data_IF_874786766632
#
_entry.id   IF_874786766632
#
_cell.length_a   1.000
_cell.length_b   1.000
_cell.length_c   1.000
_cell.angle_alpha   90.00
_cell.angle_beta   90.00
_cell.angle_gamma   90.00
#
_symmetry.space_group_name_H-M   'P 1'
#
loop_
_entity.id
_entity.type
_entity.pdbx_description
1 polymer ?
#
# COMPACT_ATOMS: atom_id res chain seq x y z
N UNK A 1 -8.59 -33.06 -85.25
CA UNK A 1 -8.96 -32.59 -83.64
C UNK A 1 -8.75 -30.43 -83.92
N UNK A 2 -9.67 -30.04 -83.26
CA UNK A 2 -10.12 -28.53 -83.38
C UNK A 2 -8.88 -27.83 -82.44
N UNK A 3 -9.02 -26.44 -82.12
CA UNK A 3 -7.76 -25.77 -81.61
C UNK A 3 -9.23 -25.49 -80.65
N UNK A 4 -8.95 -25.33 -79.43
CA UNK A 4 -9.60 -24.64 -78.15
C UNK A 4 -8.56 -23.79 -77.28
N UNK A 5 -8.84 -22.56 -77.93
CA UNK A 5 -8.33 -21.52 -77.23
C UNK A 5 -8.76 -21.00 -75.50
N UNK A 6 -8.52 -20.71 -74.74
CA UNK A 6 -9.03 -20.44 -72.98
C UNK A 6 -8.19 -19.37 -73.04
N UNK A 7 -9.41 -18.65 -73.05
CA UNK A 7 -9.65 -17.09 -72.29
C UNK A 7 -9.10 -16.45 -71.27
N UNK A 8 -8.14 -15.25 -71.20
CA UNK A 8 -7.57 -14.68 -70.16
C UNK A 8 -8.45 -14.02 -69.78
N UNK A 9 -9.22 -14.37 -68.77
CA UNK A 9 -10.01 -13.71 -67.38
C UNK A 9 -9.41 -12.83 -66.62
N UNK A 10 -8.92 -11.47 -66.87
CA UNK A 10 -8.63 -10.62 -65.76
C UNK A 10 -9.98 -10.46 -64.87
N UNK A 11 -9.60 -10.83 -63.21
CA UNK A 11 -10.12 -10.85 -62.29
C UNK A 11 -9.86 -8.92 -61.61
N UNK A 12 -10.77 -8.32 -61.91
CA UNK A 12 -10.26 -6.95 -60.98
C UNK A 12 -10.09 -7.13 -59.57
N UNK A 13 -8.93 -6.52 -59.14
CA UNK A 13 -8.28 -6.42 -57.80
C UNK A 13 -9.09 -5.08 -57.42
N UNK A 14 -10.32 -5.31 -56.04
CA UNK A 14 -11.19 -5.15 -55.64
C UNK A 14 -10.10 -4.65 -54.03
N UNK A 15 -8.92 -3.28 -54.11
CA UNK A 15 -8.29 -3.19 -52.70
C UNK A 15 -9.07 -2.94 -51.78
N UNK A 16 -9.41 -3.09 -50.55
CA UNK A 16 -9.71 -3.07 -49.15
C UNK A 16 -8.52 -2.75 -48.52
N UNK A 17 -8.85 -1.40 -48.57
CA UNK A 17 -8.39 -0.29 -47.54
C UNK A 17 -8.55 -0.86 -45.97
N UNK A 18 -7.55 -2.23 -45.59
CA UNK A 18 -8.16 -2.12 -44.34
C UNK A 18 -7.16 -1.03 -43.68
N UNK A 19 -8.41 0.08 -43.20
CA UNK A 19 -7.43 1.28 -42.19
C UNK A 19 -6.34 0.15 -41.53
N UNK A 20 -5.17 0.51 -41.12
CA UNK A 20 -4.26 0.07 -40.60
C UNK A 20 -4.66 0.75 -38.99
N UNK A 21 -5.11 0.28 -38.38
CA UNK A 21 -4.70 0.55 -36.52
C UNK A 21 -3.40 0.66 -36.39
N UNK A 22 -2.76 1.59 -36.31
CA UNK A 22 -1.57 1.88 -35.73
C UNK A 22 -1.81 1.95 -34.78
N UNK A 23 -1.06 0.46 -34.63
CA UNK A 23 -1.00 0.14 -32.89
C UNK A 23 0.00 1.51 -32.51
N UNK A 24 -0.12 2.30 -31.88
CA UNK A 24 1.04 2.72 -31.72
C UNK A 24 1.94 1.83 -30.52
N UNK A 25 2.79 1.25 -30.43
CA UNK A 25 3.36 0.72 -29.27
C UNK A 25 3.58 1.65 -27.88
N UNK A 26 2.93 0.98 -26.55
CA UNK A 26 3.36 1.98 -25.77
C UNK A 26 4.69 1.85 -25.50
N UNK A 27 5.75 3.11 -25.61
CA UNK A 27 7.18 2.77 -25.36
C UNK A 27 7.57 2.87 -23.85
N UNK A 28 6.14 2.64 -22.99
CA UNK A 28 6.44 2.77 -21.59
C UNK A 28 5.92 1.36 -20.88
N UNK A 29 5.70 0.66 -22.02
CA UNK A 29 5.26 -1.26 -21.54
C UNK A 29 6.17 -1.45 -20.53
N UNK A 30 7.65 -1.38 -20.54
CA UNK A 30 8.21 -2.07 -19.56
C UNK A 30 8.18 -1.34 -18.11
N UNK A 31 8.07 -0.27 -17.93
CA UNK A 31 7.16 0.03 -16.81
C UNK A 31 6.00 -0.89 -15.72
N UNK A 32 5.82 -1.20 -16.30
CA UNK A 32 4.35 -2.36 -16.33
C UNK A 32 5.32 -4.04 -15.65
N UNK A 33 6.75 -3.81 -16.09
CA UNK A 33 7.19 -5.32 -14.75
C UNK A 33 7.65 -4.49 -13.60
N UNK A 34 6.98 -4.78 -12.80
CA UNK A 34 7.11 -3.53 -11.37
C UNK A 34 8.12 -4.22 -10.57
N UNK A 35 8.68 -5.66 -11.18
CA UNK A 35 9.66 -6.10 -10.19
C UNK A 35 10.95 -6.17 -11.16
N UNK A 36 11.05 -5.88 -12.38
CA UNK A 36 11.80 -6.10 -13.15
C UNK A 36 13.11 -4.52 -13.03
N UNK A 37 14.24 -5.00 -12.94
CA UNK A 37 15.25 -4.16 -12.76
C UNK A 37 15.40 -2.89 -13.78
N UNK A 38 14.78 -2.63 -14.99
CA UNK A 38 14.95 -1.64 -15.50
C UNK A 38 13.91 -0.99 -15.35
N UNK A 39 12.71 -1.11 -14.58
CA UNK A 39 11.50 -0.58 -14.16
C UNK A 39 12.24 0.18 -12.47
N UNK A 40 12.59 -0.94 -11.46
CA UNK A 40 12.95 -0.42 -10.66
C UNK A 40 14.12 0.28 -10.61
N UNK A 41 15.40 0.64 -11.74
CA UNK A 41 16.47 1.45 -11.98
C UNK A 41 15.99 2.51 -12.34
N UNK A 42 14.81 2.77 -12.70
CA UNK A 42 14.42 3.98 -13.89
C UNK A 42 13.15 4.65 -12.38
N UNK A 43 12.60 4.20 -11.57
CA UNK A 43 12.22 4.64 -10.20
C UNK A 43 12.98 5.11 -9.33
N UNK A 44 14.25 4.33 -8.81
CA UNK A 44 15.28 4.88 -8.22
C UNK A 44 15.87 6.17 -9.08
N UNK A 45 16.06 6.37 -9.74
CA UNK A 45 16.46 7.59 -10.39
C UNK A 45 15.33 8.53 -10.33
N UNK A 46 14.42 8.73 -10.90
CA UNK A 46 13.43 9.46 -10.39
C UNK A 46 13.20 9.76 -9.09
N UNK A 47 12.93 8.88 -7.94
CA UNK A 47 12.81 9.44 -6.94
C UNK A 47 13.98 9.86 -6.42
N UNK A 48 15.48 10.05 -6.77
CA UNK A 48 16.76 10.77 -6.29
C UNK A 48 16.39 12.29 -6.77
N UNK A 49 15.57 11.98 -7.83
CA UNK A 49 15.29 13.84 -8.69
C UNK A 49 14.24 14.36 -7.71
N UNK A 50 13.38 13.69 -7.35
CA UNK A 50 12.23 14.34 -6.29
C UNK A 50 12.90 14.50 -4.90
N UNK A 51 13.60 13.45 -4.34
CA UNK A 51 14.41 14.04 -2.94
C UNK A 51 15.73 14.73 -3.30
N UNK A 52 15.90 14.99 -3.97
CA UNK A 52 17.18 16.10 -4.41
C UNK A 52 16.66 17.38 -4.21
N UNK A 53 14.85 17.75 -4.86
CA UNK A 53 14.36 18.88 -4.56
C UNK A 53 13.80 18.70 -3.23
N UNK A 54 13.09 17.88 -2.79
CA UNK A 54 12.03 17.74 -1.61
C UNK A 54 13.18 17.93 -0.06
N UNK A 55 13.90 17.41 -0.29
CA UNK A 55 14.52 17.33 1.13
C UNK A 55 15.69 18.74 1.65
N UNK A 56 15.86 18.85 0.26
CA UNK A 56 16.90 20.83 0.05
C UNK A 56 16.01 21.76 0.45
N UNK A 57 14.49 21.48 0.33
CA UNK A 57 13.92 22.75 0.35
C UNK A 57 13.66 23.42 1.96
N UNK A 58 13.48 24.40 2.14
CA UNK A 58 14.35 25.26 3.22
C UNK A 58 13.08 24.88 4.15
N UNK A 59 11.59 24.58 3.81
CA UNK A 59 11.04 24.79 4.77
C UNK A 59 11.11 23.07 5.13
N UNK A 60 11.66 21.93 4.40
CA UNK A 60 11.07 20.89 4.52
C UNK A 60 11.18 19.82 5.72
N UNK A 61 12.60 20.14 6.56
CA UNK A 61 13.09 20.16 7.60
C UNK A 61 12.20 20.56 8.87
N UNK A 62 11.79 21.99 8.92
CA UNK A 62 10.68 22.33 9.95
C UNK A 62 9.49 22.05 9.50
N UNK A 63 8.52 21.27 8.08
CA UNK A 63 7.62 20.73 8.03
C UNK A 63 7.44 19.45 8.90
N UNK A 64 8.50 18.81 8.45
CA UNK A 64 9.10 17.24 8.75
C UNK A 64 9.07 17.48 10.57
N UNK A 65 9.33 18.34 11.26
CA UNK A 65 9.63 18.40 12.50
C UNK A 65 8.00 18.03 13.32
N UNK A 66 7.98 19.50 12.55
CA UNK A 66 6.49 20.01 13.38
C UNK A 66 5.32 17.96 13.25
N UNK A 67 5.22 18.24 12.00
CA UNK A 67 4.33 16.92 11.69
C UNK A 67 5.03 15.88 12.55
N UNK A 68 5.94 15.50 12.57
CA UNK A 68 6.73 14.78 14.07
C UNK A 68 6.06 14.40 15.49
N UNK A 69 6.56 15.52 15.81
CA UNK A 69 5.30 16.33 17.01
C UNK A 69 4.17 15.88 17.12
N UNK A 70 3.13 16.36 15.80
CA UNK A 70 2.04 15.41 16.12
C UNK A 70 1.68 14.35 15.92
N UNK A 71 2.23 13.85 15.23
CA UNK A 71 2.09 12.06 15.10
C UNK A 71 2.61 11.36 16.17
N UNK A 72 3.48 11.99 16.93
CA UNK A 72 4.25 11.36 17.95
C UNK A 72 3.60 11.73 19.51
N UNK A 73 2.67 12.84 19.07
CA UNK A 73 2.31 12.74 20.58
C UNK A 73 1.27 12.13 21.32
N UNK A 74 1.51 11.79 22.53
CA UNK A 74 0.70 10.61 23.54
C UNK A 74 -0.82 11.35 23.89
N UNK A 75 -1.23 12.77 23.63
CA UNK A 75 -2.20 13.47 23.39
C UNK A 75 -3.52 13.25 22.66
N UNK A 76 -3.14 12.69 21.97
CA UNK A 76 -3.99 12.22 21.01
C UNK A 76 -5.13 11.35 21.14
N UNK A 77 -6.18 11.51 20.79
CA UNK A 77 -7.55 10.64 21.33
C UNK A 77 -7.56 9.38 21.24
N UNK A 78 -7.27 8.04 21.77
CA UNK A 78 -7.35 6.49 21.50
C UNK A 78 -8.72 5.74 20.73
N UNK A 79 -8.71 6.21 19.30
CA UNK A 79 -10.06 5.48 18.70
C UNK A 79 -10.31 4.20 19.48
N UNK A 80 -11.45 3.93 19.89
CA UNK A 80 -11.73 2.25 20.25
C UNK A 80 -12.43 1.33 19.42
N UNK A 81 -12.38 0.30 19.72
CA UNK A 81 -13.74 -0.57 19.09
C UNK A 81 -14.20 -1.41 20.67
N UNK A 82 -14.91 -1.54 20.87
CA UNK A 82 -15.43 -2.50 21.94
C UNK A 82 -15.55 -4.21 21.30
N UNK A 83 -14.88 -4.85 22.36
CA UNK A 83 -15.39 -6.12 22.16
C UNK A 83 -15.34 -6.49 23.36
N UNK A 84 -16.66 -7.36 23.52
CA UNK A 84 -16.97 -8.28 24.78
C UNK A 84 -17.61 -7.01 26.00
N UNK A 85 -16.45 -6.93 27.75
CA UNK A 85 -16.34 -6.26 28.72
C UNK A 85 -14.89 -5.01 28.65
N UNK A 86 -14.14 -5.20 27.38
CA UNK A 86 -13.20 -4.41 26.92
C UNK A 86 -13.64 -3.50 25.51
N UNK A 87 -12.76 -2.31 25.60
CA UNK A 87 -12.12 -2.05 24.67
C UNK A 87 -10.88 -2.11 23.81
N UNK A 88 -10.20 -1.41 22.74
CA UNK A 88 -9.53 -1.88 22.04
C UNK A 88 -8.67 -1.11 21.43
N UNK A 89 -7.62 -0.73 20.98
CA UNK A 89 -7.49 0.37 20.23
C UNK A 89 -5.95 -0.05 19.60
N UNK A 90 -5.62 0.09 18.84
CA UNK A 90 -4.25 0.59 17.52
C UNK A 90 -3.76 2.26 18.09
N UNK A 91 -2.25 1.62 18.45
CA UNK A 91 -1.43 3.08 18.68
C UNK A 91 -0.27 2.63 18.08
N UNK A 92 0.17 3.82 17.40
CA UNK A 92 1.55 4.40 16.77
C UNK A 92 2.09 5.36 17.63
N UNK A 93 3.37 5.79 18.32
CA UNK A 93 4.47 7.02 18.69
C UNK A 93 5.65 6.86 18.10
N UNK A 94 6.59 7.64 18.70
CA UNK A 94 7.81 7.34 19.06
C UNK A 94 8.57 6.64 19.52
N UNK A 95 7.87 5.08 20.53
CA UNK A 95 8.27 4.38 21.53
C UNK A 95 7.73 2.99 20.39
N UNK A 96 6.87 3.21 19.87
CA UNK A 96 6.33 1.69 18.77
C UNK A 96 6.36 2.59 17.70
N UNK A 97 7.16 2.63 16.57
CA UNK A 97 6.54 3.54 14.99
C UNK A 97 6.06 2.41 14.60
N UNK A 98 5.83 1.04 14.59
CA UNK A 98 5.00 0.01 13.76
C UNK A 98 3.47 -0.29 14.86
N UNK A 99 3.71 -0.53 15.81
CA UNK A 99 2.76 0.22 16.59
C UNK A 99 2.22 -1.23 17.38
N UNK A 100 1.17 -0.74 18.73
CA UNK A 100 0.47 -1.84 19.76
C UNK A 100 -0.71 -1.81 19.69
N UNK A 101 -1.02 -3.62 19.74
CA UNK A 101 -2.86 -3.38 19.63
C UNK A 101 -2.56 -3.91 21.07
N UNK A 102 -3.74 -2.54 22.17
CA UNK A 102 -4.01 -2.93 23.20
C UNK A 102 -5.54 -2.62 24.00
N UNK A 103 -5.60 -2.82 24.90
CA UNK A 103 -7.63 -3.38 25.63
C UNK A 103 -6.72 -2.56 26.41
N UNK A 104 -8.15 -1.85 27.46
CA UNK A 104 -8.73 -1.82 28.46
C UNK A 104 -9.99 -1.75 28.87
N UNK A 105 -10.40 -1.41 30.22
CA UNK A 105 -11.95 -1.34 30.29
C UNK A 105 -12.39 -0.03 29.72
N UNK A 106 -13.92 -0.35 29.91
CA UNK A 106 -14.61 0.94 29.63
C UNK A 106 -14.68 1.62 30.15
N UNK A 107 -14.72 1.65 31.45
CA UNK A 107 -14.81 2.80 32.85
C UNK A 107 -13.12 2.84 33.11
N UNK A 108 -12.59 2.34 32.47
CA UNK A 108 -10.84 2.53 32.56
C UNK A 108 -10.38 3.90 31.75
N UNK A 109 -11.03 4.00 30.58
CA UNK A 109 -11.01 3.82 29.19
C UNK A 109 -11.47 5.85 29.58
N UNK A 110 -12.41 6.16 30.46
CA UNK A 110 -13.49 7.44 30.79
C UNK A 110 -12.10 8.11 31.47
N UNK A 111 -11.32 7.26 32.26
CA UNK A 111 -10.48 8.77 32.89
C UNK A 111 -9.58 9.48 31.96
N UNK A 112 -8.70 10.69 32.44
CA UNK A 112 -7.58 11.18 31.85
C UNK A 112 -6.87 10.37 31.48
N UNK A 113 -6.03 9.15 32.35
CA UNK A 113 -5.19 8.20 31.56
C UNK A 113 -5.39 6.85 32.14
N UNK A 114 -5.80 6.85 30.78
CA UNK A 114 -6.09 5.44 30.62
C UNK A 114 -4.94 4.27 31.07
N UNK A 115 -5.16 2.84 31.61
CA UNK A 115 -3.95 1.70 31.60
C UNK A 115 -4.47 0.98 30.51
N UNK A 116 -3.54 1.01 29.33
CA UNK A 116 -3.81 -0.14 28.52
C UNK A 116 -2.59 -1.30 28.65
N UNK A 117 -3.51 -2.78 28.44
CA UNK A 117 -2.81 -3.59 28.35
C UNK A 117 -2.47 -3.70 26.98
N UNK A 118 -0.65 -4.16 26.97
CA UNK A 118 -0.48 -4.67 25.68
C UNK A 118 -1.52 -6.21 24.88
N UNK A 119 -1.61 -5.99 24.09
CA UNK A 119 -2.23 -7.70 23.16
C UNK A 119 -0.90 -8.06 22.44
N UNK A 120 -0.67 -7.34 21.59
CA UNK A 120 0.50 -7.31 20.40
C UNK A 120 1.03 -6.28 20.60
N UNK A 121 2.30 -6.52 19.74
CA UNK A 121 3.25 -5.66 19.70
C UNK A 121 4.12 -5.64 18.91
N UNK A 122 4.01 -5.11 17.89
CA UNK A 122 4.36 -5.28 15.96
C UNK A 122 5.33 -4.94 15.96
N UNK A 123 6.22 -4.18 16.96
CA UNK A 123 7.46 -3.46 16.63
C UNK A 123 8.50 -4.90 17.31
N UNK A 124 7.57 -5.61 18.62
CA UNK A 124 8.48 -6.47 18.84
C UNK A 124 8.79 -7.72 17.96
N UNK A 125 7.14 -8.27 16.88
CA UNK A 125 7.37 -9.20 16.24
C UNK A 125 8.26 -8.91 15.17
N UNK A 126 8.04 -7.86 14.46
CA UNK A 126 8.90 -7.65 13.02
C UNK A 126 10.22 -7.79 13.66
N UNK A 127 10.92 -7.51 14.92
CA UNK A 127 12.47 -7.51 15.01
C UNK A 127 12.35 -9.37 15.43
N UNK A 128 11.35 -10.04 16.34
CA UNK A 128 12.00 -11.23 16.21
C UNK A 128 11.37 -12.33 14.50
N UNK A 129 10.76 -11.78 13.83
CA UNK A 129 10.81 -12.81 12.70
C UNK A 129 11.76 -12.05 11.74
N UNK A 130 12.43 -10.77 11.79
CA UNK A 130 13.32 -9.95 10.86
C UNK A 130 12.46 -9.82 9.73
N UNK A 131 11.34 -9.02 9.85
CA UNK A 131 10.54 -8.91 8.74
C UNK A 131 9.62 -7.42 8.95
N UNK A 132 8.95 -6.80 7.74
CA UNK A 132 8.52 -5.38 7.89
C UNK A 132 7.01 -5.45 8.45
N UNK A 133 6.75 -5.94 9.32
CA UNK A 133 5.18 -6.12 9.61
C UNK A 133 4.75 -5.03 9.94
N UNK A 134 3.10 -4.59 9.20
CA UNK A 134 2.09 -3.74 9.42
C UNK A 134 1.11 -4.19 9.92
N UNK A 135 -0.06 -4.33 11.13
CA UNK A 135 -0.94 -4.54 11.13
C UNK A 135 -2.05 -3.41 10.37
N UNK A 136 -2.60 -4.42 9.43
CA UNK A 136 -4.25 -4.24 8.88
C UNK A 136 -5.29 -3.87 9.95
N UNK A 137 -5.36 -5.32 10.53
CA UNK A 137 -6.51 -5.55 11.35
C UNK A 137 -6.48 -7.13 11.86
N UNK A 138 -7.56 -6.91 13.23
CA UNK A 138 -8.16 -8.40 13.65
C UNK A 138 -9.66 -8.42 13.51
N UNK A 139 -9.62 -9.62 13.28
CA UNK A 139 -10.99 -10.10 13.45
C UNK A 139 -11.06 -11.29 14.32
N UNK A 140 -11.63 -11.21 15.85
CA UNK A 140 -12.17 -11.68 16.79
C UNK A 140 -13.03 -12.57 16.30
N UNK A 141 -13.58 -14.03 17.36
CA UNK A 141 -14.57 -14.70 17.50
C UNK A 141 -15.61 -14.51 18.22
N UNK A 142 -16.88 -13.51 17.58
CA UNK A 142 -17.97 -13.80 18.61
C UNK A 142 -18.75 -14.56 18.94
N UNK A 143 -19.53 -14.69 19.94
CA UNK A 143 -19.34 -13.70 21.16
C UNK A 143 -18.43 -13.37 21.96
N UNK A 144 -17.58 -14.63 22.14
CA UNK A 144 -16.60 -14.99 23.30
C UNK A 144 -15.21 -14.01 23.40
N UNK A 145 -14.39 -13.15 22.05
CA UNK A 145 -14.03 -12.88 21.88
C UNK A 145 -12.39 -12.84 22.60
N UNK A 146 -12.20 -14.61 22.56
CA UNK A 146 -10.56 -15.00 23.15
C UNK A 146 -10.37 -15.38 22.23
N UNK A 147 -10.16 -15.45 20.50
CA UNK A 147 -9.12 -15.84 19.51
C UNK A 147 -9.93 -14.80 18.65
N UNK A 148 -8.43 -14.54 17.94
CA UNK A 148 -8.93 -13.31 16.48
C UNK A 148 -7.61 -13.66 16.15
N UNK A 149 -8.23 -13.63 14.74
CA UNK A 149 -6.88 -13.98 13.25
C UNK A 149 -6.44 -12.40 13.41
N UNK A 150 -5.11 -12.40 12.99
CA UNK A 150 -4.54 -10.98 12.68
C UNK A 150 -4.16 -10.80 11.34
N UNK A 151 -4.91 -9.43 11.12
CA UNK A 151 -3.94 -9.40 9.08
C UNK A 151 -2.84 -8.59 9.50
N UNK A 152 -1.82 -9.01 8.98
CA UNK A 152 -0.18 -8.54 8.85
C UNK A 152 0.18 -8.30 7.52
N UNK A 153 0.81 -7.68 6.85
CA UNK A 153 1.45 -7.18 5.41
C UNK A 153 2.67 -7.21 5.40
#
# INVERSE_FOLDING_TARGET
MRPHTKIVSALLMLSATAGALANTADKFQWLEDVTGEKALDWVKARNQVTRSKLDQDAGFQKLRADLQVVLDSKDRIPGIRKMGNAVYNFWTDAEHPRGVWRKTTLDDYRKAQPQWEVVLDVDALAKAENENWVFKNSVCREPAYDRCLIELS
#
